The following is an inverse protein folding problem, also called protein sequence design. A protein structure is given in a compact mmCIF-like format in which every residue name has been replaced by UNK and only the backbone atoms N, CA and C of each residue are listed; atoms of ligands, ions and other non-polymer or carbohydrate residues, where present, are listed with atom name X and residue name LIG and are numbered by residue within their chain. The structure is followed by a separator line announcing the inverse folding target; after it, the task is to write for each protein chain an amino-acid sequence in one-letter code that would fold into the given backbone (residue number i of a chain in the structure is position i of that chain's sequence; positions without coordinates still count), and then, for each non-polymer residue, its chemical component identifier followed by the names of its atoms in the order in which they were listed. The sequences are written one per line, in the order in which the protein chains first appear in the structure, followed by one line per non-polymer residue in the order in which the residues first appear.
data_IF_272594378242
#
_entry.id   IF_272594378242
#
_cell.length_a   1.000
_cell.length_b   1.000
_cell.length_c   1.000
_cell.angle_alpha   90.00
_cell.angle_beta   90.00
_cell.angle_gamma   90.00
#
_symmetry.space_group_name_H-M   'P 1'
#
loop_
_entity.id
_entity.type
_entity.pdbx_description
1 polymer ?
#
# COMPACT_ATOMS: atom_id res chain seq x y z
N UNK A 1 6.40 -31.19 -34.23
CA UNK A 1 6.48 -30.85 -32.87
C UNK A 1 6.60 -30.02 -31.86
N UNK A 2 7.80 -30.05 -31.80
CA UNK A 2 8.53 -28.64 -31.02
C UNK A 2 8.09 -27.28 -31.26
N UNK A 3 8.14 -26.63 -32.34
CA UNK A 3 7.56 -25.67 -32.70
C UNK A 3 5.92 -25.32 -32.44
N UNK A 4 5.19 -26.48 -32.54
CA UNK A 4 3.69 -25.91 -32.30
C UNK A 4 3.62 -25.54 -31.07
N UNK A 5 4.28 -26.63 -29.97
CA UNK A 5 3.91 -26.39 -28.63
C UNK A 5 4.85 -25.03 -28.03
N UNK A 6 5.76 -24.19 -29.21
CA UNK A 6 5.85 -23.36 -28.21
C UNK A 6 4.86 -22.30 -29.19
N UNK A 7 4.71 -22.44 -30.25
CA UNK A 7 3.44 -21.16 -30.95
C UNK A 7 2.48 -21.66 -30.13
N UNK A 8 1.94 -22.52 -29.31
CA UNK A 8 0.81 -22.67 -28.88
C UNK A 8 1.15 -21.83 -26.96
N UNK A 9 2.22 -22.28 -26.46
CA UNK A 9 2.61 -21.50 -25.59
C UNK A 9 2.56 -20.32 -25.66
N UNK A 10 3.65 -19.52 -26.38
CA UNK A 10 3.48 -18.31 -27.07
C UNK A 10 2.07 -16.89 -27.18
N UNK A 11 0.92 -17.81 -27.43
CA UNK A 11 -0.49 -17.49 -27.90
C UNK A 11 -0.73 -17.34 -26.27
N UNK A 12 -0.82 -18.65 -25.38
CA UNK A 12 -1.24 -18.64 -24.63
C UNK A 12 -1.12 -17.54 -23.25
N UNK A 13 0.49 -17.27 -23.33
CA UNK A 13 0.43 -16.46 -22.45
C UNK A 13 0.52 -15.27 -22.68
N UNK A 14 0.24 -14.40 -24.72
CA UNK A 14 -0.03 -13.26 -24.89
C UNK A 14 -1.86 -12.90 -24.99
N UNK A 15 -2.10 -14.39 -24.65
CA UNK A 15 -3.70 -14.05 -24.14
C UNK A 15 -4.38 -14.17 -22.68
N UNK A 16 -3.21 -14.20 -21.81
CA UNK A 16 -3.13 -13.67 -20.50
C UNK A 16 -3.46 -12.25 -20.41
N UNK A 17 -4.80 -11.61 -19.99
CA UNK A 17 -4.79 -10.31 -19.54
C UNK A 17 -3.87 -9.95 -18.08
N UNK A 18 -3.03 -9.63 -18.65
CA UNK A 18 -2.59 -8.70 -17.04
C UNK A 18 -3.06 -7.85 -16.48
N UNK A 19 -4.37 -8.31 -15.66
CA UNK A 19 -4.87 -7.29 -14.96
C UNK A 19 -3.60 -6.51 -13.83
N UNK A 20 -3.20 -5.19 -14.66
CA UNK A 20 -2.43 -3.97 -14.13
C UNK A 20 -2.73 -3.58 -13.14
N UNK A 21 -3.10 -4.40 -11.94
CA UNK A 21 -3.51 -3.51 -10.60
C UNK A 21 -3.21 -2.09 -10.07
N UNK A 22 -3.90 -1.37 -10.03
CA UNK A 22 -3.59 -0.03 -10.15
C UNK A 22 -3.00 0.44 -9.17
N UNK A 23 -1.32 0.43 -9.17
CA UNK A 23 -0.95 1.03 -8.33
C UNK A 23 -1.13 2.50 -8.55
N UNK A 24 -1.33 3.37 -7.28
CA UNK A 24 -1.54 4.26 -6.70
C UNK A 24 -0.30 4.93 -6.19
N UNK A 25 0.34 5.22 -6.25
CA UNK A 25 1.60 6.23 -6.04
C UNK A 25 1.33 7.73 -5.30
N UNK A 26 1.17 8.10 -4.09
CA UNK A 26 1.03 9.45 -3.81
C UNK A 26 1.77 9.96 -3.17
N UNK A 27 3.29 10.64 -3.55
CA UNK A 27 4.03 11.34 -3.04
C UNK A 27 3.20 12.47 -2.39
N UNK A 28 3.34 13.15 -0.72
CA UNK A 28 3.28 14.42 -0.37
C UNK A 28 3.87 15.25 -0.12
N UNK A 29 4.25 16.38 -0.20
CA UNK A 29 5.53 17.25 0.41
C UNK A 29 4.60 18.32 0.67
N UNK A 30 4.43 18.26 2.08
CA UNK A 30 3.93 19.89 2.70
C UNK A 30 5.13 20.50 3.70
N UNK A 31 4.97 21.26 3.26
CA UNK A 31 5.58 22.55 3.55
C UNK A 31 4.68 23.19 4.67
N UNK A 32 5.62 24.09 5.80
CA UNK A 32 5.10 24.23 6.97
C UNK A 32 6.21 24.19 7.95
N UNK A 33 6.14 24.99 9.42
CA UNK A 33 6.65 24.65 10.61
C UNK A 33 7.35 23.79 11.15
N UNK A 34 7.42 22.90 10.21
CA UNK A 34 8.30 21.08 10.51
C UNK A 34 8.99 21.18 9.10
N UNK A 35 10.40 20.32 9.47
CA UNK A 35 11.41 20.64 8.49
C UNK A 35 11.50 20.10 7.28
N UNK A 36 11.34 18.81 7.16
CA UNK A 36 10.61 17.81 6.43
C UNK A 36 9.53 16.39 6.63
N UNK A 37 8.08 16.80 5.73
CA UNK A 37 7.63 16.09 5.70
C UNK A 37 7.44 15.24 4.55
N UNK A 38 7.53 13.78 4.19
CA UNK A 38 7.74 13.07 3.60
C UNK A 38 6.46 11.76 3.84
N UNK A 39 5.31 11.40 2.90
CA UNK A 39 4.41 10.60 2.55
C UNK A 39 4.56 9.88 2.02
N UNK A 40 4.21 8.68 2.00
CA UNK A 40 4.11 7.60 0.87
C UNK A 40 3.13 6.54 1.13
N UNK A 41 2.34 6.45 -0.04
CA UNK A 41 1.04 5.71 0.09
C UNK A 41 1.10 4.81 -1.27
N UNK A 42 1.14 3.34 -0.82
CA UNK A 42 1.11 2.24 -2.03
C UNK A 42 -0.33 1.60 -1.69
N UNK A 43 -0.55 1.79 -2.94
CA UNK A 43 -2.23 0.43 -2.63
C UNK A 43 -1.96 -0.70 -3.44
N UNK A 44 -2.20 -1.51 -3.24
CA UNK A 44 -2.42 -3.16 -4.09
C UNK A 44 -3.98 -3.70 -4.27
N UNK A 45 -4.65 -3.76 -4.82
CA UNK A 45 -6.01 -4.30 -5.06
C UNK A 45 -5.30 -5.99 -5.52
N UNK A 46 -5.57 -6.83 -4.93
CA UNK A 46 -5.24 -8.22 -4.85
C UNK A 46 -6.40 -8.73 -5.66
N UNK A 47 -7.60 -7.80 -5.42
CA UNK A 47 -9.30 -8.57 -5.86
C UNK A 47 -10.18 -7.62 -6.05
N UNK A 48 -11.42 -8.27 -6.22
CA UNK A 48 -12.32 -7.48 -6.02
C UNK A 48 -12.93 -6.98 -4.44
N UNK A 49 -12.28 -7.53 -3.38
CA UNK A 49 -12.43 -7.28 -2.21
C UNK A 49 -11.41 -7.21 -1.25
N UNK A 50 -9.85 -8.09 -1.40
CA UNK A 50 -8.80 -7.48 -0.94
C UNK A 50 -8.00 -6.68 -1.21
N UNK A 51 -7.44 -5.60 -0.55
CA UNK A 51 -6.73 -4.56 -0.61
C UNK A 51 -5.29 -4.49 0.53
N UNK A 52 -4.46 -4.56 -0.50
CA UNK A 52 -2.90 -4.03 0.33
C UNK A 52 -2.46 -2.89 0.66
N UNK A 53 -2.34 -2.29 1.86
CA UNK A 53 -2.24 -0.56 1.72
C UNK A 53 -0.82 -0.70 2.42
N UNK A 54 0.24 -0.20 2.17
CA UNK A 54 1.39 0.76 2.84
C UNK A 54 1.19 2.19 2.72
N UNK A 55 1.64 2.59 3.84
CA UNK A 55 1.46 3.71 4.32
C UNK A 55 3.26 4.12 5.24
N UNK A 56 3.74 4.68 4.67
CA UNK A 56 4.89 5.13 5.25
C UNK A 56 5.04 7.03 5.42
N UNK A 57 5.26 7.17 6.73
CA UNK A 57 5.27 8.81 6.69
C UNK A 57 6.34 9.08 7.86
N UNK A 58 7.30 10.35 6.98
CA UNK A 58 8.27 10.54 7.83
C UNK A 58 8.21 12.13 8.33
N UNK A 59 8.38 12.58 9.27
CA UNK A 59 8.32 14.27 9.57
C UNK A 59 8.87 14.20 10.80
N UNK A 60 10.00 15.26 10.49
CA UNK A 60 10.88 15.91 11.24
C UNK A 60 10.73 17.18 11.61
N UNK A 61 11.29 17.46 12.56
CA UNK A 61 11.42 18.86 13.25
C UNK A 61 12.48 19.73 12.55
N UNK A 62 13.04 20.66 13.04
CA UNK A 62 14.01 21.91 12.41
C UNK A 62 15.19 21.79 12.97
N UNK A 63 14.62 21.63 14.80
CA UNK A 63 15.74 21.63 15.20
C UNK A 63 16.77 21.26 16.02
N UNK A 64 15.54 20.00 17.03
CA UNK A 64 16.03 19.60 18.13
C UNK A 64 16.02 18.25 18.16
N UNK A 65 14.93 17.28 17.06
CA UNK A 65 15.06 15.75 16.02
C UNK A 65 14.22 15.49 17.03
N UNK A 66 13.28 15.88 18.45
CA UNK A 66 12.98 15.00 19.61
C UNK A 66 11.72 15.01 19.10
N UNK A 67 10.61 15.26 18.68
CA UNK A 67 9.24 15.25 18.05
C UNK A 67 9.03 14.80 16.76
N UNK A 68 10.19 13.69 16.05
CA UNK A 68 10.14 13.33 14.66
C UNK A 68 9.27 12.17 14.55
N UNK A 69 8.63 11.83 13.56
CA UNK A 69 7.28 11.03 13.19
C UNK A 69 8.18 9.93 12.24
N UNK A 70 7.93 8.24 12.98
CA UNK A 70 8.74 7.63 11.64
C UNK A 70 7.04 6.77 12.26
N UNK A 71 6.54 6.93 10.88
CA UNK A 71 5.43 5.71 10.92
C UNK A 71 5.10 4.87 10.01
N UNK A 72 5.14 3.43 9.74
CA UNK A 72 5.02 2.57 8.84
C UNK A 72 3.60 1.81 8.87
N UNK A 73 2.96 1.79 8.19
CA UNK A 73 1.30 1.03 8.49
C UNK A 73 1.55 -0.21 7.26
N UNK A 74 1.48 -1.49 7.28
CA UNK A 74 0.39 -2.12 6.25
C UNK A 74 -0.69 -2.70 6.79
N UNK A 75 -1.40 -2.23 6.11
CA UNK A 75 -2.72 -2.46 6.16
C UNK A 75 -3.61 -3.57 4.95
N UNK A 76 -3.86 -5.00 5.63
CA UNK A 76 -4.84 -5.44 4.87
C UNK A 76 -6.55 -5.34 4.92
N UNK A 77 -7.03 -4.84 4.03
CA UNK A 77 -8.40 -4.89 4.12
C UNK A 77 -9.16 -5.94 3.12
N UNK A 78 -10.21 -6.26 3.49
CA UNK A 78 -11.21 -7.25 3.14
C UNK A 78 -12.51 -6.65 3.22
N UNK A 79 -13.17 -6.20 1.39
CA UNK A 79 -14.64 -5.68 1.41
C UNK A 79 -15.68 -7.00 1.82
N UNK A 80 -16.77 -6.98 2.76
CA UNK A 80 -17.86 -7.47 2.41
C UNK A 80 -19.01 -6.93 1.83
N UNK A 81 -19.50 -5.70 1.58
CA UNK A 81 -19.64 -5.17 0.31
C UNK A 81 -19.10 -4.40 -0.07
N UNK A 82 -19.65 -3.43 -1.01
CA UNK A 82 -19.05 -1.87 -1.30
C UNK A 82 -18.69 -0.99 0.06
N UNK A 83 -19.53 -0.99 0.72
CA UNK A 83 -19.66 -0.12 1.65
C UNK A 83 -19.27 -0.58 2.88
N UNK A 84 -18.68 -2.12 3.34
CA UNK A 84 -17.98 -2.16 4.37
C UNK A 84 -17.01 -2.97 4.24
N UNK A 85 -15.78 -2.77 4.91
CA UNK A 85 -14.89 -3.21 4.90
C UNK A 85 -14.18 -4.00 6.31
N UNK A 86 -13.43 -4.83 6.70
CA UNK A 86 -12.53 -5.10 8.03
C UNK A 86 -11.13 -5.06 7.54
N UNK A 87 -10.63 -4.17 8.08
CA UNK A 87 -9.28 -3.91 8.18
C UNK A 87 -8.09 -4.48 9.28
N UNK A 88 -6.86 -5.35 8.89
CA UNK A 88 -6.32 -5.66 9.99
C UNK A 88 -4.75 -4.56 9.38
N UNK A 89 -4.57 -3.62 10.14
CA UNK A 89 -3.06 -3.00 10.17
C UNK A 89 -1.91 -3.69 11.32
N UNK A 90 -0.55 -3.60 10.59
CA UNK A 90 0.58 -3.78 11.47
C UNK A 90 1.35 -2.81 11.35
N UNK A 91 2.07 -2.35 12.60
CA UNK A 91 3.23 -1.02 11.95
C UNK A 91 3.47 -0.79 12.97
N UNK A 92 4.75 0.33 12.42
CA UNK A 92 5.70 0.87 13.83
C UNK A 92 5.57 2.41 13.94
N UNK A 93 5.70 3.04 14.77
CA UNK A 93 5.48 4.50 15.28
C UNK A 93 6.42 4.75 16.07
N UNK A 94 7.87 5.40 15.76
CA UNK A 94 8.57 5.56 17.16
C UNK A 94 7.99 6.13 18.39
N UNK A 95 8.42 5.37 19.46
CA UNK A 95 8.92 4.29 19.64
C UNK A 95 7.68 3.41 19.40
N UNK A 96 7.89 2.35 19.63
CA UNK A 96 6.70 1.29 19.49
C UNK A 96 5.79 0.83 18.42
N UNK A 97 5.61 -0.88 18.07
CA UNK A 97 5.14 -1.19 17.40
C UNK A 97 3.26 -1.86 17.67
N UNK A 98 2.58 -1.51 16.67
CA UNK A 98 1.39 -1.50 17.17
C UNK A 98 0.08 -2.65 15.76
N UNK A 99 -0.73 -3.02 16.70
CA UNK A 99 -1.87 -3.92 15.79
C UNK A 99 -3.16 -2.90 15.72
N UNK A 100 -3.18 -3.23 15.26
CA UNK A 100 -5.04 -2.63 14.86
C UNK A 100 -6.20 -3.66 14.16
N UNK A 101 -6.77 -3.64 14.61
CA UNK A 101 -8.36 -4.67 13.64
C UNK A 101 -9.45 -3.50 13.92
N UNK A 102 -10.08 -3.61 13.02
CA UNK A 102 -11.40 -2.22 12.65
C UNK A 102 -12.03 -2.37 11.37
N UNK A 103 -13.60 -2.59 11.83
CA UNK A 103 -14.09 -1.94 10.48
C UNK A 103 -14.39 -0.60 9.81
N UNK A 104 -14.25 -0.49 8.38
CA UNK A 104 -14.28 0.80 7.83
C UNK A 104 -16.39 0.51 6.94
N UNK A 105 -16.30 1.58 6.62
CA UNK A 105 -17.47 1.93 5.66
C UNK A 105 -17.00 2.80 4.87
#
# INVERSE_FOLDING_TARGET
MKAKIIAITALASASMDVSAQKLSYRPDLVLGHRSYTYIHNINYQLNDRLKLNNLTLFDTEYTQDKENIFFIRNTLAYSFSERLSANAALGMKNPGAFFSAYLSV
#
